data_IF_212202118102
#
_entry.id   IF_212202118102
#
_cell.length_a   1.000
_cell.length_b   1.000
_cell.length_c   1.000
_cell.angle_alpha   90.00
_cell.angle_beta   90.00
_cell.angle_gamma   90.00
#
_symmetry.space_group_name_H-M   'P 1'
#
loop_
_entity.id
_entity.type
_entity.pdbx_description
1 polymer ?
#
# COMPACT_ATOMS: atom_id res chain seq x y z
N UNK A 1 -11.00 -13.67 32.76
CA UNK A 1 -10.60 -14.18 31.23
C UNK A 1 -10.31 -12.48 30.76
N UNK A 2 -11.24 -11.75 30.49
CA UNK A 2 -12.06 -10.65 29.81
C UNK A 2 -10.67 -9.60 30.82
N UNK A 3 -10.89 -9.23 32.09
CA UNK A 3 -9.56 -8.37 32.61
C UNK A 3 -8.26 -8.16 31.72
N UNK A 4 -7.69 -9.58 31.88
CA UNK A 4 -7.02 -10.56 31.17
C UNK A 4 -6.02 -10.03 29.76
N UNK A 5 -7.64 -10.37 28.92
CA UNK A 5 -7.04 -9.90 27.75
C UNK A 5 -7.07 -8.54 27.35
N UNK A 6 -7.63 -7.66 28.08
CA UNK A 6 -7.90 -5.99 27.91
C UNK A 6 -6.29 -5.71 28.32
N UNK A 7 -5.76 -6.10 29.40
CA UNK A 7 -4.35 -5.90 30.04
C UNK A 7 -3.19 -6.29 28.55
N UNK A 8 -3.85 -7.56 28.27
CA UNK A 8 -2.48 -7.84 26.98
C UNK A 8 -2.34 -6.69 25.98
N UNK A 9 -4.11 -6.41 25.44
CA UNK A 9 -4.07 -5.68 24.25
C UNK A 9 -3.54 -4.11 24.66
N UNK A 10 -3.73 -3.58 25.62
CA UNK A 10 -2.96 -2.12 26.28
C UNK A 10 -1.82 -1.92 26.22
N UNK A 11 -1.19 -3.32 26.19
CA UNK A 11 0.24 -3.43 26.19
C UNK A 11 1.09 -3.50 25.13
N UNK A 12 0.30 -4.11 23.96
CA UNK A 12 0.40 -3.90 22.68
C UNK A 12 0.50 -2.66 21.74
N UNK A 13 -0.76 -1.66 22.52
CA UNK A 13 -0.59 -0.70 21.83
C UNK A 13 0.26 0.47 22.53
N UNK A 14 0.80 0.32 23.64
CA UNK A 14 1.89 0.95 24.57
C UNK A 14 3.45 0.40 23.85
N UNK A 15 3.29 -1.17 23.30
CA UNK A 15 4.44 -1.08 22.73
C UNK A 15 4.92 -0.24 21.07
N UNK A 16 3.33 -0.50 20.48
CA UNK A 16 3.44 0.24 18.96
C UNK A 16 3.89 2.29 19.48
N UNK A 17 3.48 2.48 20.56
CA UNK A 17 4.00 3.81 20.93
C UNK A 17 5.20 4.15 20.87
N UNK A 18 5.68 2.70 22.09
CA UNK A 18 7.20 2.84 22.41
C UNK A 18 8.12 2.92 20.70
N UNK A 19 7.85 2.24 19.77
CA UNK A 19 8.14 1.71 19.03
C UNK A 19 7.56 3.38 17.66
N UNK A 20 6.94 4.02 17.85
CA UNK A 20 6.74 5.15 16.77
C UNK A 20 7.40 6.14 17.52
N UNK A 21 8.13 6.70 18.90
CA UNK A 21 8.21 7.26 19.38
C UNK A 21 10.27 7.35 19.21
N UNK A 22 10.15 6.17 18.69
CA UNK A 22 11.86 5.89 18.89
C UNK A 22 12.41 5.92 17.35
N UNK A 23 11.55 5.83 16.39
CA UNK A 23 11.63 5.65 15.46
C UNK A 23 10.99 6.80 14.39
N UNK A 24 10.34 7.79 15.37
CA UNK A 24 10.51 9.52 14.24
C UNK A 24 11.35 9.69 13.50
N UNK A 25 10.73 10.57 12.63
CA UNK A 25 11.86 10.81 11.14
C UNK A 25 10.93 12.45 10.80
N UNK A 26 11.93 13.22 10.12
CA UNK A 26 11.74 14.70 9.32
C UNK A 26 11.87 13.96 7.97
N UNK A 27 10.64 14.71 7.16
CA UNK A 27 11.10 14.51 5.72
C UNK A 27 12.30 15.05 4.97
N UNK A 28 12.70 16.53 5.80
CA UNK A 28 13.81 17.43 5.13
C UNK A 28 15.33 16.87 5.74
N UNK A 29 15.17 16.99 7.13
CA UNK A 29 16.34 16.00 8.00
C UNK A 29 16.62 14.78 7.78
N UNK A 30 16.05 13.63 7.92
CA UNK A 30 15.82 12.25 7.80
C UNK A 30 16.36 11.69 6.34
N UNK A 31 15.06 12.03 5.92
CA UNK A 31 15.01 11.24 4.56
C UNK A 31 15.40 12.77 3.31
N UNK A 32 14.89 13.39 2.72
CA UNK A 32 14.81 14.62 1.78
C UNK A 32 16.60 14.63 1.45
N UNK A 33 17.01 15.31 3.03
CA UNK A 33 18.41 15.82 3.02
C UNK A 33 18.61 16.98 1.86
N UNK A 34 18.07 17.81 1.09
CA UNK A 34 18.62 18.51 -0.19
C UNK A 34 18.93 17.27 -1.19
N UNK A 35 18.83 15.82 -1.24
CA UNK A 35 19.05 15.03 -2.49
C UNK A 35 18.32 15.12 -3.34
N UNK A 36 18.34 14.61 -4.72
CA UNK A 36 17.51 14.89 -6.02
C UNK A 36 17.38 13.29 -6.31
N UNK A 37 16.70 12.66 -7.17
CA UNK A 37 16.27 11.48 -7.36
C UNK A 37 17.54 11.06 -8.95
N UNK A 38 18.04 10.49 -8.94
CA UNK A 38 19.42 10.15 -9.93
C UNK A 38 18.70 8.87 -11.00
N UNK A 39 18.34 9.51 -12.13
CA UNK A 39 18.10 8.59 -13.19
C UNK A 39 18.93 8.14 -13.79
N UNK A 40 19.80 7.64 -13.40
CA UNK A 40 20.71 6.60 -14.15
C UNK A 40 20.33 5.13 -13.03
N UNK A 41 19.67 5.44 -12.16
CA UNK A 41 19.40 4.30 -11.27
C UNK A 41 17.88 3.92 -11.36
N UNK A 42 17.30 2.70 -11.05
CA UNK A 42 15.83 2.35 -10.71
C UNK A 42 15.56 2.82 -9.58
N UNK A 43 14.08 3.48 -9.90
CA UNK A 43 13.24 3.08 -8.77
C UNK A 43 12.38 2.43 -8.04
N UNK A 44 11.81 1.47 -9.02
CA UNK A 44 10.93 0.10 -7.92
C UNK A 44 12.45 -0.96 -8.44
N UNK A 45 12.02 -2.16 -7.37
CA UNK A 45 12.98 -3.17 -7.72
C UNK A 45 12.19 -4.60 -8.32
N UNK A 46 13.29 -5.08 -9.18
CA UNK A 46 12.87 -5.98 -10.55
C UNK A 46 11.82 -6.97 -9.74
N UNK A 47 11.75 -7.12 -8.42
CA UNK A 47 10.46 -8.28 -7.73
C UNK A 47 9.84 -7.45 -7.75
N UNK A 48 9.96 -6.17 -7.99
CA UNK A 48 8.49 -5.38 -8.10
C UNK A 48 8.09 -4.47 -9.51
N UNK A 49 8.71 -4.33 -10.06
CA UNK A 49 8.47 -3.98 -11.55
C UNK A 49 7.88 -5.07 -12.66
N UNK A 50 8.64 -6.27 -12.49
CA UNK A 50 8.24 -7.73 -12.50
C UNK A 50 8.43 -7.65 -14.53
N UNK A 51 9.08 -6.79 -14.79
CA UNK A 51 9.39 -6.57 -16.56
C UNK A 51 10.69 -7.36 -16.60
N UNK A 52 11.17 -8.26 -15.75
CA UNK A 52 12.21 -9.55 -16.17
C UNK A 52 11.90 -10.23 -17.13
N UNK A 53 10.38 -10.74 -17.97
CA UNK A 53 9.94 -11.58 -18.63
C UNK A 53 9.78 -11.00 -20.14
N UNK A 54 10.27 -9.53 -20.40
CA UNK A 54 10.09 -9.11 -21.87
C UNK A 54 11.11 -8.97 -22.48
N UNK A 55 11.96 -10.26 -22.71
CA UNK A 55 12.73 -9.98 -23.48
C UNK A 55 13.33 -9.05 -24.91
N UNK A 56 12.55 -8.32 -24.96
CA UNK A 56 12.69 -7.56 -26.36
C UNK A 56 12.84 -5.96 -25.68
N UNK A 57 12.49 -6.38 -24.55
CA UNK A 57 13.32 -4.86 -23.51
C UNK A 57 14.52 -4.94 -23.50
N UNK A 58 15.41 -3.48 -23.37
CA UNK A 58 16.82 -3.50 -23.02
C UNK A 58 16.62 -3.29 -21.53
N UNK A 59 17.98 -2.99 -21.35
CA UNK A 59 18.26 -2.56 -19.32
C UNK A 59 18.03 -1.21 -19.24
N UNK A 60 18.14 -0.21 -20.37
CA UNK A 60 17.45 1.50 -20.16
C UNK A 60 16.16 1.18 -20.03
N UNK A 61 15.66 0.73 -21.16
CA UNK A 61 14.13 0.42 -21.06
C UNK A 61 13.59 0.10 -20.01
N UNK A 62 13.90 -1.14 -19.50
CA UNK A 62 13.38 -1.90 -18.27
C UNK A 62 13.50 -0.70 -16.98
N UNK A 63 14.38 0.14 -16.59
CA UNK A 63 15.61 1.11 -16.02
C UNK A 63 14.01 2.45 -16.05
N UNK A 64 13.66 2.67 -17.14
CA UNK A 64 12.79 3.59 -17.70
C UNK A 64 11.18 2.98 -17.03
N UNK A 65 10.57 1.72 -17.51
CA UNK A 65 9.72 1.14 -16.81
C UNK A 65 9.75 1.25 -15.20
N UNK A 66 10.92 0.46 -14.45
CA UNK A 66 11.25 0.67 -12.64
C UNK A 66 10.52 2.58 -12.48
N UNK A 67 10.84 3.46 -13.12
CA UNK A 67 11.06 4.93 -12.91
C UNK A 67 9.80 5.44 -13.11
N UNK A 68 8.97 4.61 -13.93
CA UNK A 68 7.85 4.90 -14.61
C UNK A 68 6.61 4.71 -12.81
N UNK A 69 7.25 3.34 -13.24
CA UNK A 69 6.27 2.88 -11.48
C UNK A 69 6.69 3.26 -10.06
N UNK A 70 8.02 3.35 -10.06
CA UNK A 70 8.30 4.24 -8.91
C UNK A 70 7.50 5.12 -8.55
N UNK A 71 7.63 6.10 -9.53
CA UNK A 71 6.55 7.21 -9.29
C UNK A 71 5.34 7.00 -9.00
N UNK A 72 4.79 6.39 -9.73
CA UNK A 72 3.10 5.97 -9.59
C UNK A 72 3.16 5.01 -8.11
N UNK A 73 4.08 4.26 -7.64
CA UNK A 73 3.90 3.82 -6.69
C UNK A 73 4.02 4.78 -5.35
N UNK A 74 4.80 5.80 -5.55
CA UNK A 74 4.67 7.32 -4.47
C UNK A 74 3.02 7.42 -4.64
N UNK A 75 2.49 7.48 -5.82
CA UNK A 75 1.70 8.14 -6.24
C UNK A 75 0.52 7.63 -5.19
N UNK A 76 0.43 6.05 -5.66
CA UNK A 76 -0.56 4.80 -4.84
C UNK A 76 -0.65 5.10 -3.33
N UNK A 77 0.67 5.47 -3.17
CA UNK A 77 1.04 5.79 -1.43
C UNK A 77 -0.05 6.75 -0.50
N UNK A 78 0.52 7.94 -1.76
CA UNK A 78 -0.21 8.93 -1.25
C UNK A 78 -2.34 9.03 -1.47
N UNK A 79 -2.19 8.00 -2.30
CA UNK A 79 -3.95 7.81 -2.89
C UNK A 79 -4.51 7.05 -1.15
N UNK A 80 -3.14 6.15 -0.82
CA UNK A 80 -4.28 5.24 0.47
C UNK A 80 -3.90 5.41 1.53
N UNK A 81 -3.40 6.32 2.34
CA UNK A 81 -3.25 7.28 3.21
C UNK A 81 -3.80 8.02 3.68
N UNK A 82 -4.58 8.60 2.49
CA UNK A 82 -5.68 9.13 2.38
C UNK A 82 -6.48 8.78 3.50
N UNK A 83 -7.21 7.73 2.91
CA UNK A 83 -8.70 7.15 3.81
C UNK A 83 -7.44 5.90 4.95
N UNK A 84 -6.39 5.80 5.17
CA UNK A 84 -5.86 5.66 6.06
C UNK A 84 -6.19 6.50 7.30
N UNK A 85 -5.49 7.07 7.19
CA UNK A 85 -5.42 8.05 7.80
C UNK A 85 -6.91 9.05 8.78
N UNK A 86 -8.09 9.07 7.65
CA UNK A 86 -8.95 9.16 7.77
C UNK A 86 -10.05 8.31 8.42
N UNK A 87 -10.04 6.90 8.68
CA UNK A 87 -10.44 5.64 9.12
C UNK A 87 -9.67 5.63 10.44
N UNK A 88 -8.53 5.96 10.63
CA UNK A 88 -7.87 5.69 11.61
C UNK A 88 -8.06 6.97 12.84
N UNK A 89 -8.16 8.06 12.25
CA UNK A 89 -8.48 8.87 12.97
C UNK A 89 -10.21 8.82 13.72
N UNK A 90 -10.79 8.26 12.87
CA UNK A 90 -12.70 7.84 13.31
C UNK A 90 -12.77 6.63 14.10
N UNK A 91 -11.54 5.46 13.95
CA UNK A 91 -11.22 4.44 15.05
C UNK A 91 -10.94 4.88 16.44
N UNK A 92 -9.93 5.68 16.08
CA UNK A 92 -9.41 6.63 17.63
C UNK A 92 -10.71 7.32 18.16
N UNK A 93 -11.69 7.67 17.92
CA UNK A 93 -12.62 8.60 18.66
C UNK A 93 -13.52 7.43 19.58
N UNK A 94 -13.94 6.17 19.08
CA UNK A 94 -14.08 4.93 19.82
C UNK A 94 -13.78 4.95 21.42
N UNK A 95 -11.86 5.16 21.51
CA UNK A 95 -11.06 5.38 22.55
C UNK A 95 -11.30 6.51 23.32
N UNK A 96 -12.04 7.39 22.65
CA UNK A 96 -11.83 8.67 23.33
C UNK A 96 -11.91 8.90 24.89
N UNK A 97 -12.90 8.25 25.73
CA UNK A 97 -13.11 7.93 27.36
C UNK A 97 -12.58 6.82 27.49
N UNK A 98 -11.84 5.73 27.33
CA UNK A 98 -11.57 4.51 27.60
C UNK A 98 -10.39 4.72 27.40
N UNK A 99 -9.84 3.50 26.69
CA UNK A 99 -8.10 3.19 26.30
C UNK A 99 -7.56 4.56 26.03
N UNK A 100 -6.90 4.96 26.82
CA UNK A 100 -5.97 6.28 26.22
C UNK A 100 -4.86 5.87 25.55
N UNK A 101 -4.19 4.72 26.26
CA UNK A 101 -3.13 4.21 25.40
C UNK A 101 -3.31 3.64 23.88
N UNK A 102 -4.80 2.94 23.70
CA UNK A 102 -5.23 3.40 22.49
C UNK A 102 -5.26 4.03 21.67
N UNK A 103 -5.91 5.08 22.08
CA UNK A 103 -5.86 6.53 21.43
C UNK A 103 -4.85 7.16 21.19
N UNK A 104 -3.62 7.67 22.24
CA UNK A 104 -2.51 7.95 21.81
C UNK A 104 -1.83 6.97 20.84
N UNK A 105 -1.78 5.69 20.76
CA UNK A 105 -1.25 4.85 19.46
C UNK A 105 -2.45 5.33 18.12
N UNK A 106 -3.40 5.58 18.08
CA UNK A 106 -3.82 5.79 17.11
C UNK A 106 -4.05 6.78 16.63
N UNK A 107 -3.66 8.11 17.39
CA UNK A 107 -3.31 9.45 16.87
C UNK A 107 -1.98 9.65 16.17
N UNK A 108 -0.83 9.25 16.75
CA UNK A 108 -0.07 8.54 16.35
C UNK A 108 0.59 8.58 15.04
N UNK A 109 -0.10 6.67 14.68
CA UNK A 109 -0.71 6.64 13.39
C UNK A 109 -1.22 7.39 12.41
N UNK A 110 -2.33 8.25 12.69
CA UNK A 110 -2.69 9.22 11.77
C UNK A 110 -2.22 10.26 11.74
N UNK A 111 -0.70 10.97 13.13
CA UNK A 111 0.08 11.79 12.13
C UNK A 111 1.28 11.73 11.33
N UNK A 112 1.76 10.10 11.66
CA UNK A 112 2.77 9.20 10.96
C UNK A 112 1.84 8.98 9.26
N UNK A 113 0.48 8.83 9.27
CA UNK A 113 -0.15 9.17 7.47
C UNK A 113 0.18 10.80 7.20
N UNK A 114 0.00 11.49 7.42
CA UNK A 114 -0.24 12.69 6.90
C UNK A 114 0.93 13.23 6.88
N UNK A 115 2.35 12.73 7.31
CA UNK A 115 3.56 12.77 7.10
C UNK A 115 4.05 12.14 5.80
N UNK A 116 3.25 10.95 5.86
CA UNK A 116 3.53 10.09 4.74
C UNK A 116 3.09 11.00 3.32
N UNK A 117 1.69 11.18 3.16
CA UNK A 117 1.04 11.51 2.32
C UNK A 117 1.78 13.15 1.63
N UNK A 118 2.17 14.46 2.62
CA UNK A 118 3.26 15.27 2.42
C UNK A 118 4.61 14.62 1.66
N UNK A 119 5.13 13.73 2.16
CA UNK A 119 6.42 12.53 1.79
C UNK A 119 6.06 12.82 -0.11
N UNK A 120 5.17 11.95 -0.14
CA UNK A 120 4.96 11.18 -1.55
C UNK A 120 4.59 12.30 -2.16
N UNK A 121 3.54 13.55 -1.78
CA UNK A 121 3.65 14.67 -2.88
C UNK A 121 4.67 15.35 -2.92
N UNK A 122 5.61 15.87 -2.12
CA UNK A 122 6.83 16.08 -2.52
C UNK A 122 7.67 15.24 -3.69
N UNK A 123 7.75 14.14 -3.27
CA UNK A 123 8.50 13.13 -4.44
C UNK A 123 7.78 13.08 -5.87
N UNK A 124 6.81 12.81 -5.86
CA UNK A 124 6.24 12.93 -7.15
C UNK A 124 6.30 14.57 -7.64
N UNK A 125 6.49 15.82 -7.03
CA UNK A 125 7.02 17.03 -7.89
C UNK A 125 8.16 17.03 -8.04
N UNK A 126 9.41 15.72 -6.85
CA UNK A 126 10.72 16.15 -7.38
C UNK A 126 11.00 15.31 -8.78
N UNK A 127 10.30 14.10 -8.29
CA UNK A 127 10.34 13.25 -9.89
C UNK A 127 9.27 13.86 -11.32
N UNK A 128 8.59 14.69 -11.15
CA UNK A 128 8.12 15.66 -12.71
C UNK A 128 8.97 16.68 -13.11
N UNK A 129 10.32 16.83 -12.25
CA UNK A 129 11.10 18.12 -12.87
C UNK A 129 11.84 17.50 -13.30
N UNK A 130 12.28 15.68 -13.95
CA UNK A 130 13.21 15.40 -14.15
C UNK A 130 12.70 14.20 -15.37
N UNK A 131 12.11 14.16 -15.16
CA UNK A 131 10.68 13.16 -15.93
C UNK A 131 9.94 13.47 -17.26
N UNK A 132 10.19 13.02 -18.64
CA UNK A 132 9.59 13.78 -19.59
C UNK A 132 7.94 14.12 -18.66
N UNK A 133 7.50 15.14 -19.83
CA UNK A 133 6.04 15.46 -19.84
C UNK A 133 5.26 14.36 -20.16
N UNK A 134 3.83 14.63 -19.18
CA UNK A 134 2.42 13.98 -19.81
C UNK A 134 2.40 12.84 -19.10
N UNK A 135 3.02 12.45 -17.99
CA UNK A 135 2.79 11.30 -17.13
C UNK A 135 1.43 12.31 -16.17
N UNK A 136 0.60 11.02 -16.03
CA UNK A 136 -0.72 10.75 -15.39
C UNK A 136 -0.81 10.08 -14.35
N UNK A 137 -0.93 10.64 -13.04
CA UNK A 137 -1.65 9.78 -11.98
C UNK A 137 -3.50 10.05 -11.85
N UNK A 138 -4.08 9.05 -12.40
CA UNK A 138 -5.38 9.07 -12.88
C UNK A 138 -6.27 8.81 -11.34
N UNK A 139 -6.44 8.34 -10.76
CA UNK A 139 -7.25 7.96 -9.94
C UNK A 139 -7.25 9.64 -8.99
N UNK A 140 -9.13 10.27 -8.73
CA UNK A 140 -9.21 11.48 -7.53
C UNK A 140 -8.63 10.37 -6.37
N UNK A 141 -8.08 11.68 -5.94
CA UNK A 141 -7.56 10.62 -3.87
C UNK A 141 -9.06 10.74 -3.27
N UNK A 142 -9.82 11.70 -3.18
CA UNK A 142 -10.95 12.01 -2.01
C UNK A 142 -12.34 11.06 -2.74
N UNK A 143 -12.40 11.31 -4.34
CA UNK A 143 -13.69 10.22 -4.88
C UNK A 143 -12.83 8.76 -4.12
N UNK A 144 -12.17 8.43 -4.72
CA UNK A 144 -11.16 6.81 -4.10
C UNK A 144 -11.84 6.94 -2.31
N UNK A 145 -11.37 7.78 -2.14
CA UNK A 145 -11.44 7.53 -0.18
C UNK A 145 -12.94 7.34 0.67
N UNK A 146 -13.83 8.59 -0.65
CA UNK A 146 -15.50 8.70 -0.46
C UNK A 146 -15.73 6.87 -0.49
N UNK A 147 -15.62 6.11 -1.15
CA UNK A 147 -16.08 5.31 -1.52
C UNK A 147 -15.74 3.87 -0.96
N UNK A 148 -13.95 4.02 -0.50
CA UNK A 148 -13.30 3.16 0.59
C UNK A 148 -14.55 3.13 1.93
N UNK A 149 -14.17 4.52 2.56
CA UNK A 149 -14.33 5.09 3.78
C UNK A 149 -16.33 4.76 4.18
N UNK A 150 -17.00 4.82 2.91
CA UNK A 150 -18.66 4.61 2.32
C UNK A 150 -18.88 2.89 2.79
N UNK A 151 -17.87 1.92 2.92
CA UNK A 151 -17.91 0.60 2.85
C UNK A 151 -17.77 0.25 4.49
N UNK A 152 -18.29 -1.10 5.44
CA UNK A 152 -17.97 -1.00 6.62
C UNK A 152 -17.11 -1.33 7.23
N UNK A 153 -16.55 -0.66 8.35
CA UNK A 153 -15.60 -0.42 8.96
C UNK A 153 -14.71 -1.83 9.14
N UNK A 154 -15.19 -3.18 9.44
CA UNK A 154 -14.48 -4.23 9.17
C UNK A 154 -13.64 -4.49 7.89
N UNK A 155 -14.29 -4.18 6.88
CA UNK A 155 -13.93 -4.35 5.29
C UNK A 155 -12.87 -3.43 5.10
N UNK A 156 -12.94 -2.26 5.59
CA UNK A 156 -11.85 -1.23 5.30
C UNK A 156 -10.72 -1.29 6.24
N UNK A 157 -10.77 -2.11 7.16
CA UNK A 157 -9.76 -2.34 8.30
C UNK A 157 -9.26 -3.21 7.95
N UNK A 158 -9.75 -4.44 6.94
CA UNK A 158 -9.29 -5.22 6.55
C UNK A 158 -8.13 -5.10 5.18
N UNK A 159 -8.86 -3.82 4.56
CA UNK A 159 -7.61 -3.02 3.06
C UNK A 159 -6.68 -2.26 3.76
N UNK A 160 -6.67 -1.95 5.15
CA UNK A 160 -6.20 -0.86 5.37
C UNK A 160 -4.91 -2.03 5.96
N UNK A 161 -5.15 -2.99 6.95
CA UNK A 161 -4.32 -4.28 7.36
C UNK A 161 -3.25 -5.15 6.54
N UNK A 162 -3.81 -5.29 5.06
CA UNK A 162 -3.53 -5.98 3.37
C UNK A 162 -2.59 -4.97 3.33
N UNK A 163 -2.35 -3.70 3.31
CA UNK A 163 -1.92 -2.33 2.98
C UNK A 163 -0.53 -2.41 3.63
N UNK A 164 -0.64 -1.94 5.09
CA UNK A 164 0.35 -2.28 6.18
C UNK A 164 1.56 -3.27 5.91
N UNK A 165 0.94 -4.39 5.55
CA UNK A 165 1.65 -5.67 5.37
C UNK A 165 2.39 -6.00 4.58
N UNK A 166 1.86 -5.58 3.69
CA UNK A 166 2.32 -5.47 1.64
C UNK A 166 3.80 -5.02 1.68
N UNK A 167 3.23 -3.78 2.25
CA UNK A 167 4.80 -2.25 2.34
C UNK A 167 5.59 -2.69 2.92
N UNK A 168 5.81 -3.12 4.18
CA UNK A 168 6.68 -3.81 5.35
C UNK A 168 7.51 -5.43 4.57
N UNK A 169 6.86 -6.16 3.92
CA UNK A 169 7.12 -7.20 3.26
C UNK A 169 7.56 -6.76 1.94
N UNK A 170 7.34 -5.73 1.04
CA UNK A 170 8.08 -5.33 -0.08
C UNK A 170 9.29 -4.42 0.36
N UNK A 171 9.27 -3.97 1.09
CA UNK A 171 10.69 -3.50 1.98
C UNK A 171 11.78 -4.48 2.67
N UNK A 172 11.62 -5.36 3.12
CA UNK A 172 12.85 -6.20 3.50
C UNK A 172 12.94 -7.27 2.59
N UNK A 173 11.57 -7.41 1.23
CA UNK A 173 12.04 -9.18 0.37
C UNK A 173 12.49 -8.07 -1.05
N UNK A 174 12.16 -7.12 -1.28
CA UNK A 174 12.51 -6.28 -2.48
C UNK A 174 13.06 -5.10 -2.86
N UNK A 175 12.73 -3.92 -1.75
CA UNK A 175 13.64 -2.77 -1.79
C UNK A 175 14.95 -2.53 -0.91
N UNK A 176 15.19 -3.76 0.09
CA UNK A 176 16.31 -3.42 1.23
C UNK A 176 17.23 -4.20 0.66
N UNK A 177 17.34 -5.33 0.18
CA UNK A 177 18.76 -6.41 -1.09
C UNK A 177 18.43 -5.93 -2.44
N UNK A 178 17.95 -4.87 -2.88
CA UNK A 178 18.39 -4.33 -4.19
C UNK A 178 19.16 -2.77 -4.43
N UNK A 179 20.52 -3.26 -4.62
CA UNK A 179 21.66 -2.70 -4.54
C UNK A 179 21.64 -1.73 -5.84
N UNK A 180 20.87 -1.59 -6.40
CA UNK A 180 20.88 -0.76 -8.04
C UNK A 180 19.60 0.48 -8.01
N UNK A 181 19.02 0.44 -6.88
CA UNK A 181 18.22 1.14 -6.68
C UNK A 181 18.50 2.72 -6.00
N UNK A 182 17.67 3.65 -6.77
CA UNK A 182 18.46 5.27 -6.11
C UNK A 182 18.32 5.17 -4.75
N UNK A 183 19.56 5.28 -4.13
CA UNK A 183 19.77 5.61 -2.46
C UNK A 183 18.40 6.65 -1.99
N UNK A 184 17.99 7.35 -2.84
CA UNK A 184 16.75 8.77 -2.46
C UNK A 184 15.49 7.76 -1.96
N UNK A 185 15.47 6.85 -3.26
CA UNK A 185 14.43 5.75 -3.12
C UNK A 185 13.76 4.60 -2.24
N UNK A 186 15.54 4.20 -1.24
CA UNK A 186 15.76 3.04 -0.94
C UNK A 186 15.08 3.63 0.46
N UNK A 187 16.23 5.00 0.94
CA UNK A 187 15.78 5.70 1.78
C UNK A 187 14.42 5.98 2.07
N UNK A 188 13.49 6.49 1.54
CA UNK A 188 12.15 6.79 1.46
C UNK A 188 11.27 5.89 2.09
N UNK A 189 11.64 4.16 0.99
CA UNK A 189 10.80 3.69 1.50
C UNK A 189 10.90 2.62 3.05
N UNK A 190 12.59 2.74 3.63
CA UNK A 190 13.35 2.69 4.75
C UNK A 190 12.32 3.64 5.70
N UNK A 191 12.58 5.04 5.82
CA UNK A 191 11.60 5.44 6.51
C UNK A 191 10.09 5.14 6.67
N UNK A 192 9.46 5.15 5.62
CA UNK A 192 8.00 5.15 5.50
C UNK A 192 7.71 3.07 5.80
N UNK A 193 8.65 2.09 5.42
CA UNK A 193 8.32 1.09 6.57
C UNK A 193 8.46 0.45 7.76
N UNK A 194 9.61 1.58 8.52
CA UNK A 194 9.94 1.77 9.96
C UNK A 194 8.53 2.20 10.46
N UNK A 195 7.67 3.13 9.92
CA UNK A 195 6.70 3.20 10.56
C UNK A 195 5.67 2.27 10.18
N UNK A 196 5.37 1.73 8.97
CA UNK A 196 4.03 1.02 9.00
C UNK A 196 4.35 -0.46 9.31
N UNK A 197 5.84 -0.48 10.19
CA UNK A 197 5.43 -1.79 10.93
C UNK A 197 4.71 -2.00 11.92
N UNK A 198 4.57 -0.59 13.08
CA UNK A 198 4.10 -0.60 13.93
C UNK A 198 2.58 -0.53 13.43
N UNK A 199 2.35 0.36 12.46
CA UNK A 199 0.74 0.43 11.49
C UNK A 199 0.38 -1.01 11.69
N UNK A 200 0.86 -1.87 10.91
CA UNK A 200 0.46 -3.39 11.06
C UNK A 200 -0.14 -3.82 12.18
N UNK A 201 0.22 -3.79 13.20
CA UNK A 201 -0.24 -4.33 14.44
C UNK A 201 -1.20 -3.62 15.26
N UNK A 202 -1.38 -2.10 14.79
CA UNK A 202 -2.64 -1.39 15.32
C UNK A 202 -3.80 -1.71 14.44
N UNK A 203 -3.45 -2.03 13.24
CA UNK A 203 -4.51 -2.11 12.23
C UNK A 203 -5.34 -4.01 12.58
N UNK A 204 -4.19 -4.80 13.18
CA UNK A 204 -4.18 -5.76 13.59
C UNK A 204 -5.33 -6.31 14.70
N UNK A 205 -4.90 -5.04 15.38
CA UNK A 205 -5.83 -4.64 16.91
C UNK A 205 -7.37 -4.07 16.81
N UNK A 206 -7.24 -3.49 15.77
CA UNK A 206 -8.75 -2.42 15.42
C UNK A 206 -9.97 -3.83 14.38
N UNK A 207 -8.72 -4.44 13.71
CA UNK A 207 -9.75 -5.22 12.89
C UNK A 207 -10.20 -6.44 13.45
N UNK A 208 -9.47 -6.93 14.88
CA UNK A 208 -9.84 -8.06 15.62
C UNK A 208 -11.12 -7.38 16.50
N UNK A 209 -10.60 -6.14 17.17
CA UNK A 209 -11.95 -5.32 18.33
C UNK A 209 -12.99 -5.07 17.14
N UNK A 210 -12.46 -4.87 16.00
CA UNK A 210 -13.94 -4.74 15.49
C UNK A 210 -14.56 -5.57 15.08
N UNK A 211 -14.24 -6.69 14.94
CA UNK A 211 -14.98 -8.14 14.42
C UNK A 211 -15.67 -8.95 15.61
N UNK A 212 -14.96 -8.48 16.65
CA UNK A 212 -15.78 -9.09 17.88
C UNK A 212 -17.11 -7.74 18.42
N UNK A 213 -17.38 -6.96 17.42
CA UNK A 213 -18.63 -6.61 17.66
C UNK A 213 -19.81 -7.02 16.91
N UNK A 214 -19.55 -7.11 15.58
CA UNK A 214 -20.21 -8.12 14.65
C UNK A 214 -20.88 -9.25 14.73
N UNK A 215 -22.12 -9.49 14.85
CA UNK A 215 -23.08 -10.32 14.49
C UNK A 215 -22.54 -11.35 13.19
N UNK A 216 -23.08 -12.58 13.24
CA UNK A 216 -22.34 -13.30 12.03
C UNK A 216 -23.00 -12.87 10.53
N UNK A 217 -24.22 -12.41 10.47
CA UNK A 217 -24.85 -12.10 9.40
C UNK A 217 -24.18 -10.67 9.21
N UNK A 218 -23.91 -9.89 9.97
CA UNK A 218 -23.27 -8.45 9.65
C UNK A 218 -21.74 -8.45 9.14
N UNK A 219 -20.48 -9.36 9.62
CA UNK A 219 -19.71 -9.82 9.60
C UNK A 219 -19.79 -10.92 7.79
N UNK A 220 -20.92 -11.43 7.57
CA UNK A 220 -20.78 -11.87 6.38
C UNK A 220 -21.45 -10.70 4.94
N UNK A 221 -21.59 -9.83 5.12
CA UNK A 221 -21.87 -8.33 4.48
C UNK A 221 -20.37 -7.97 4.32
N UNK A 222 -19.76 -7.52 5.68
CA UNK A 222 -18.46 -7.22 5.49
C UNK A 222 -17.91 -7.48 4.49
N UNK A 223 -18.21 -9.01 4.36
CA UNK A 223 -17.00 -9.97 3.49
C UNK A 223 -17.07 -9.42 1.71
N UNK A 224 -18.70 -9.48 1.75
CA UNK A 224 -19.06 -8.76 0.30
C UNK A 224 -18.46 -7.51 0.17
N UNK A 225 -18.53 -6.68 1.03
CA UNK A 225 -17.94 -5.38 1.11
C UNK A 225 -16.15 -5.24 0.73
N UNK A 226 -15.45 -6.00 1.84
CA UNK A 226 -14.08 -6.39 1.17
C UNK A 226 -13.91 -7.18 -0.21
N UNK A 227 -14.30 -8.22 -0.90
CA UNK A 227 -14.74 -8.13 -2.41
C UNK A 227 -14.58 -7.45 -2.73
N UNK A 228 -15.72 -6.42 -2.74
CA UNK A 228 -16.18 -5.43 -3.78
C UNK A 228 -14.59 -3.95 -3.54
N UNK A 229 -14.51 -3.97 -2.22
CA UNK A 229 -12.90 -3.02 -2.37
C UNK A 229 -11.80 -3.73 -2.69
N UNK A 230 -11.49 -4.77 -2.86
CA UNK A 230 -10.40 -5.33 -4.14
C UNK A 230 -10.80 -5.44 -5.18
N UNK A 231 -12.29 -5.51 -5.70
CA UNK A 231 -12.65 -5.57 -6.97
C UNK A 231 -12.64 -3.91 -7.47
N UNK A 232 -12.65 -2.91 -6.66
CA UNK A 232 -12.73 -1.23 -6.96
C UNK A 232 -11.41 -1.08 -6.92
N UNK A 233 -10.03 -1.95 -6.35
CA UNK A 233 -8.62 -1.56 -6.05
C UNK A 233 -8.18 -1.82 -7.45
N UNK A 234 -8.47 -3.43 -7.81
CA UNK A 234 -8.34 -3.62 -9.45
C UNK A 234 -8.45 -2.66 -10.25
N UNK A 235 -9.76 -2.20 -10.18
CA UNK A 235 -10.21 -1.53 -11.48
C UNK A 235 -9.55 -0.26 -11.37
N UNK A 236 -8.69 0.52 -10.38
CA UNK A 236 -7.99 1.40 -10.32
C UNK A 236 -6.44 1.17 -11.07
N UNK A 237 -6.17 -0.30 -10.88
CA UNK A 237 -4.75 -0.35 -11.34
C UNK A 237 -4.73 -0.66 -12.57
N UNK A 238 -6.31 -1.21 -13.35
CA UNK A 238 -6.31 -1.40 -14.40
C UNK A 238 -6.08 0.27 -15.36
N UNK A 239 -6.89 0.84 -14.83
CA UNK A 239 -6.85 2.68 -15.06
C UNK A 239 -5.29 2.93 -14.99
N UNK A 240 -4.61 2.69 -14.21
CA UNK A 240 -3.33 3.32 -13.99
C UNK A 240 -2.66 2.81 -14.36
N UNK A 241 -2.35 1.46 -15.03
CA UNK A 241 -1.54 0.66 -15.95
C UNK A 241 -2.08 0.99 -17.09
N UNK A 242 -2.58 0.86 -17.59
CA UNK A 242 -2.74 1.57 -19.47
C UNK A 242 -2.09 2.82 -19.46
N UNK A 243 -2.50 4.10 -18.38
CA UNK A 243 -2.03 5.50 -18.53
C UNK A 243 -0.46 5.24 -18.50
N UNK A 244 0.06 4.08 -17.65
CA UNK A 244 1.90 4.16 -17.62
C UNK A 244 2.52 3.71 -18.48
N UNK A 245 1.38 2.66 -19.14
CA UNK A 245 1.98 1.31 -20.20
C UNK A 245 2.06 2.92 -21.44
N UNK A 246 0.46 3.85 -22.01
CA UNK A 246 0.75 4.83 -22.64
C UNK A 246 1.97 5.80 -22.20
N UNK A 247 2.26 5.94 -21.29
CA UNK A 247 2.98 7.00 -20.93
C UNK A 247 4.89 6.51 -21.38
N UNK A 248 5.15 4.90 -21.24
CA UNK A 248 6.25 4.69 -21.21
C UNK A 248 6.39 4.36 -23.04
N UNK A 249 5.52 4.05 -23.76
CA UNK A 249 5.60 3.78 -25.43
C UNK A 249 6.03 5.03 -25.85
N UNK A 250 4.74 6.47 -25.15
CA UNK A 250 5.19 7.97 -25.89
C UNK A 250 7.00 8.29 -25.75
N UNK A 251 7.66 7.96 -24.56
CA UNK A 251 8.94 8.37 -24.51
C UNK A 251 10.13 7.38 -24.14
N UNK A 252 9.53 6.14 -24.69
CA UNK A 252 10.88 4.76 -24.53
C UNK A 252 11.82 5.58 -26.02
N UNK A 253 11.00 6.09 -26.97
CA UNK A 253 12.60 7.03 -27.64
C UNK A 253 12.34 5.31 -29.26
N UNK A 254 11.53 4.78 -29.51
CA UNK A 254 11.54 4.12 -30.52
C UNK A 254 9.97 3.41 -30.20
N UNK A 255 9.47 2.81 -31.56
CA UNK A 255 8.59 1.99 -31.75
C UNK A 255 8.35 0.54 -31.82
N UNK A 256 7.39 0.25 -30.68
CA UNK A 256 7.13 -1.10 -30.83
C UNK A 256 6.25 -1.78 -31.60
N UNK A 257 6.56 -2.73 -32.17
CA UNK A 257 5.17 -3.65 -32.86
C UNK A 257 3.88 -3.95 -32.00
N UNK A 258 2.48 -4.57 -32.42
CA UNK A 258 1.24 -4.45 -31.70
C UNK A 258 1.39 -5.49 -30.75
N UNK A 259 2.31 -6.48 -30.85
CA UNK A 259 2.22 -7.39 -30.06
C UNK A 259 3.20 -7.31 -28.89
N UNK A 260 4.33 -6.65 -28.85
CA UNK A 260 5.05 -5.96 -27.98
C UNK A 260 4.30 -4.70 -26.73
N UNK A 261 3.18 -3.91 -27.76
CA UNK A 261 2.56 -2.97 -27.00
C UNK A 261 1.87 -3.82 -25.81
N UNK A 262 0.60 -4.49 -26.90
CA UNK A 262 0.11 -5.35 -25.86
C UNK A 262 0.51 -6.57 -24.66
N UNK A 263 1.99 -7.24 -24.91
CA UNK A 263 2.88 -7.37 -23.41
C UNK A 263 3.11 -6.74 -22.58
N UNK A 264 3.48 -5.15 -23.00
CA UNK A 264 4.29 -3.65 -21.75
C UNK A 264 2.71 -3.63 -21.08
N UNK A 265 1.65 -3.78 -21.93
CA UNK A 265 0.54 -2.99 -20.89
C UNK A 265 -0.24 -4.82 -19.89
N UNK A 266 0.23 -5.82 -20.72
CA UNK A 266 -0.44 -6.69 -19.98
C UNK A 266 0.47 -7.20 -18.44
N UNK A 267 2.19 -6.88 -19.00
CA UNK A 267 3.30 -6.74 -17.73
C UNK A 267 2.94 -5.52 -16.54
N UNK A 268 2.82 -4.72 -17.34
CA UNK A 268 2.47 -3.25 -16.29
C UNK A 268 1.04 -3.76 -15.68
N UNK A 269 -0.05 -3.69 -16.01
CA UNK A 269 -1.16 -4.37 -15.20
C UNK A 269 -0.68 -5.87 -14.27
N UNK A 270 0.09 -6.69 -14.69
CA UNK A 270 0.27 -7.92 -13.77
C UNK A 270 1.35 -7.47 -12.34
N UNK A 271 1.99 -6.39 -12.89
CA UNK A 271 3.14 -5.80 -12.19
C UNK A 271 2.17 -5.08 -11.08
N UNK A 272 1.39 -4.24 -11.57
CA UNK A 272 0.21 -3.54 -10.30
C UNK A 272 -0.62 -4.43 -9.32
N UNK A 273 -0.88 -5.40 -10.07
CA UNK A 273 -1.59 -6.13 -9.55
C UNK A 273 -0.45 -7.24 -8.36
N UNK A 274 0.47 -7.38 -9.00
CA UNK A 274 1.13 -8.35 -8.29
C UNK A 274 1.86 -7.22 -6.57
N UNK A 275 1.92 -5.89 -7.20
CA UNK A 275 1.99 -5.30 -5.85
C UNK A 275 1.06 -4.54 -5.17
N UNK A 276 -0.25 -4.53 -5.48
CA UNK A 276 -1.25 -3.90 -4.76
C UNK A 276 -2.23 -4.80 -3.84
N UNK A 277 -2.28 -6.71 -4.58
CA UNK A 277 -3.26 -6.98 -4.04
C UNK A 277 -2.62 -8.44 -4.13
N UNK A 278 -1.74 -8.82 -4.53
CA UNK A 278 -1.59 -10.46 -4.77
C UNK A 278 -0.16 -10.76 -3.79
N UNK A 279 0.47 -9.95 -3.63
CA UNK A 279 1.86 -9.80 -2.11
C UNK A 279 0.88 -9.80 -1.04
N UNK A 280 0.42 -8.74 -0.82
CA UNK A 280 -0.09 -9.12 0.39
C UNK A 280 -1.29 -10.46 0.69
N UNK A 281 -2.01 -10.40 -0.22
CA UNK A 281 -2.74 -12.03 -0.22
C UNK A 281 -2.11 -13.16 0.15
N UNK A 282 -0.76 -13.45 -0.54
CA UNK A 282 -0.11 -14.79 -0.17
C UNK A 282 1.20 -14.34 1.06
N UNK A 283 0.64 -12.77 1.89
CA UNK A 283 1.25 -12.92 2.57
C UNK A 283 1.07 -13.66 4.39
N UNK A 284 1.99 -14.81 4.31
CA UNK A 284 1.39 -15.44 5.73
C UNK A 284 0.90 -15.15 7.11
N UNK A 285 0.82 -13.45 7.27
CA UNK A 285 1.11 -12.60 8.53
C UNK A 285 -0.66 -12.52 8.13
N UNK A 286 -1.08 -11.82 6.75
CA UNK A 286 -2.46 -11.53 6.09
C UNK A 286 -3.39 -12.59 6.22
N UNK A 287 -3.05 -13.75 5.51
CA UNK A 287 -3.79 -14.89 5.58
C UNK A 287 -4.07 -15.61 6.68
N UNK A 288 -2.98 -15.58 7.66
CA UNK A 288 -3.80 -16.01 8.64
C UNK A 288 -4.34 -15.30 9.78
N UNK A 289 -4.41 -14.35 10.00
CA UNK A 289 -5.10 -13.39 10.32
C UNK A 289 -6.42 -13.22 9.71
N UNK A 290 -6.77 -12.82 8.53
CA UNK A 290 -8.06 -12.98 7.56
C UNK A 290 -8.85 -14.67 7.71
N UNK A 291 -8.29 -15.57 8.16
CA UNK A 291 -8.67 -16.95 8.18
C UNK A 291 -9.04 -17.38 9.70
N UNK A 292 -8.47 -16.53 10.39
CA UNK A 292 -9.27 -16.23 11.83
C UNK A 292 -10.25 -14.98 12.06
N UNK A 293 -10.56 -14.80 11.57
CA UNK A 293 -11.76 -13.97 11.23
C UNK A 293 -13.09 -14.17 10.39
N UNK A 294 -12.45 -15.06 9.22
CA UNK A 294 -13.87 -15.71 8.67
C UNK A 294 -14.24 -17.31 8.72
N UNK A 295 -15.30 -17.59 8.42
CA UNK A 295 -15.59 -19.34 8.51
C UNK A 295 -15.15 -19.42 6.77
N UNK A 296 -15.50 -20.86 6.90
CA UNK A 296 -14.89 -21.71 5.82
C UNK A 296 -16.35 -21.18 4.39
N UNK A 297 -17.49 -20.75 4.39
CA UNK A 297 -18.04 -20.08 3.29
C UNK A 297 -17.62 -19.17 2.69
N UNK A 298 -17.44 -18.35 3.77
CA UNK A 298 -16.62 -16.85 3.14
C UNK A 298 -15.49 -16.89 3.12
N UNK A 299 -14.28 -17.57 3.61
CA UNK A 299 -12.96 -18.44 2.88
C UNK A 299 -13.24 -18.54 1.31
N UNK A 300 -13.77 -19.02 1.34
CA UNK A 300 -14.45 -19.97 -0.38
C UNK A 300 -14.85 -18.34 -1.19
N UNK A 301 -16.03 -17.96 -0.63
CA UNK A 301 -16.33 -16.89 -1.66
C UNK A 301 -15.24 -15.57 -1.97
N UNK A 302 -14.29 -15.72 -0.83
CA UNK A 302 -13.17 -14.76 -1.04
C UNK A 302 -12.06 -15.21 -2.08
N UNK A 303 -12.07 -16.24 -1.96
CA UNK A 303 -10.59 -17.46 -3.15
C UNK A 303 -11.39 -16.88 -4.27
N UNK A 304 -12.54 -17.00 -4.52
CA UNK A 304 -13.62 -17.35 -5.79
C UNK A 304 -13.10 -15.97 -6.18
N UNK A 305 -13.28 -14.72 -5.44
CA UNK A 305 -13.37 -13.85 -5.67
C UNK A 305 -11.79 -12.76 -6.52
N UNK A 306 -11.23 -13.70 -5.70
CA UNK A 306 -9.96 -12.92 -6.69
C UNK A 306 -8.92 -14.49 -7.32
N UNK A 307 -9.79 -15.12 -7.75
CA UNK A 307 -9.18 -16.00 -8.80
C UNK A 307 -8.74 -15.39 -9.98
N UNK A 308 -9.89 -14.22 -10.50
CA UNK A 308 -9.26 -13.65 -11.61
C UNK A 308 -8.22 -12.58 -11.76
N UNK A 309 -7.93 -12.16 -10.59
CA UNK A 309 -7.13 -11.16 -10.44
C UNK A 309 -5.42 -11.74 -10.22
N UNK A 310 -5.61 -13.06 -9.70
CA UNK A 310 -4.17 -14.12 -9.64
C UNK A 310 -3.75 -14.65 -10.36
N UNK A 311 -4.08 -14.70 -11.80
CA UNK A 311 -3.54 -14.82 -13.35
C UNK A 311 -2.65 -14.11 -13.88
#
# INVERSE_FOLDING_TARGET
>A
MQAVKTQSQTKRYAKCIEVSKRVRWDIDRDVIRGRSFDFAKKFLPDALSRMGHLDFLDAGERRLVSQIQGRTYANMFRLVERFIGAKILDQSREHSLGDQTAMEALVRLTDEELKHQELFRRLDAMMANDMPEGYQFVPDPNAVASVVLGKSTWAVLGLICHIEIFVVSHYRQSIDPDRELSALYKDVFLYHAREEAQHAILDELEWARENAKLSPVERDRAVDDLIELVGAVDGLLQIQAQADADYFLRICGRSFSTDEETAIRNAMLGAYRWQYIVSGVQDERFANLLGGLVDGAQAKRIGDALAPILQ
#
